data_IF_320174364053
#
_entry.id   IF_320174364053
#
_cell.length_a   1.000
_cell.length_b   1.000
_cell.length_c   1.000
_cell.angle_alpha   90.00
_cell.angle_beta   90.00
_cell.angle_gamma   90.00
#
_symmetry.space_group_name_H-M   'P 1'
#
loop_
_entity.id
_entity.type
_entity.pdbx_description
1 polymer ?
#
# COMPACT_ATOMS: atom_id res chain seq x y z
N UNK A 1 9.22 -12.76 16.38
CA UNK A 1 9.36 -12.65 14.59
C UNK A 1 9.55 -11.55 14.15
N UNK A 2 10.54 -11.08 13.74
CA UNK A 2 11.13 -9.54 13.13
C UNK A 2 10.29 -9.58 11.67
N UNK A 3 10.33 -8.53 11.38
CA UNK A 3 9.16 -7.80 10.19
C UNK A 3 11.06 -8.20 9.47
N UNK A 4 11.99 -8.32 9.22
CA UNK A 4 13.39 -8.21 8.81
C UNK A 4 13.49 -9.41 7.76
N UNK A 5 12.52 -10.77 7.82
CA UNK A 5 12.37 -11.53 6.85
C UNK A 5 11.20 -11.65 6.53
N UNK A 6 10.35 -10.85 6.19
CA UNK A 6 9.01 -10.88 5.77
C UNK A 6 8.91 -10.56 4.28
N UNK A 7 8.23 -10.85 3.44
CA UNK A 7 7.49 -10.77 2.21
C UNK A 7 7.89 -9.44 1.99
N UNK A 8 8.24 -8.46 0.81
CA UNK A 8 8.92 -7.06 0.64
C UNK A 8 7.26 -6.53 0.28
N UNK A 9 5.87 -7.17 0.04
CA UNK A 9 4.85 -6.92 -0.09
C UNK A 9 4.34 -6.69 1.24
N UNK A 10 4.68 -7.43 2.53
CA UNK A 10 4.08 -7.52 4.05
C UNK A 10 4.98 -6.63 4.40
N UNK A 11 6.17 -5.83 4.58
CA UNK A 11 6.68 -5.16 4.84
C UNK A 11 6.33 -3.52 4.72
N UNK A 12 6.23 -3.76 3.19
CA UNK A 12 5.38 -2.40 2.27
C UNK A 12 3.99 -2.28 2.96
N UNK A 13 2.87 -3.00 3.13
CA UNK A 13 1.92 -3.09 3.81
C UNK A 13 1.94 -2.33 5.39
N UNK A 14 2.63 -2.88 5.97
CA UNK A 14 3.01 -2.33 7.18
C UNK A 14 3.72 -0.73 7.07
N UNK A 15 4.68 -0.95 6.39
CA UNK A 15 4.90 0.74 6.35
C UNK A 15 3.98 1.94 5.96
N UNK A 16 3.11 1.56 4.86
CA UNK A 16 1.44 2.07 4.70
C UNK A 16 0.76 2.31 5.66
N UNK A 17 0.56 1.06 6.67
CA UNK A 17 -0.40 1.31 7.82
C UNK A 17 -0.18 1.97 8.43
N UNK A 18 1.51 2.15 8.72
CA UNK A 18 1.99 3.06 9.59
C UNK A 18 1.72 4.49 9.64
N UNK A 19 2.03 4.55 8.52
CA UNK A 19 2.27 5.80 7.29
C UNK A 19 0.52 6.83 7.75
N UNK A 20 -0.35 5.90 7.64
CA UNK A 20 -1.71 6.52 7.39
C UNK A 20 -1.99 6.69 9.11
N UNK A 21 -1.75 5.79 9.86
CA UNK A 21 -2.34 6.13 10.92
C UNK A 21 -1.48 7.35 11.55
N UNK A 22 -0.61 7.21 11.53
CA UNK A 22 0.59 8.56 11.91
C UNK A 22 0.11 9.80 11.35
N UNK A 23 -1.11 9.65 10.25
CA UNK A 23 -1.33 10.87 9.98
C UNK A 23 -2.75 10.95 10.27
N UNK A 24 -3.60 10.55 11.27
CA UNK A 24 -4.77 10.17 11.18
C UNK A 24 -5.55 9.66 10.23
N UNK A 25 -5.57 9.53 9.13
CA UNK A 25 -6.24 9.26 7.85
C UNK A 25 -6.90 8.28 8.05
N UNK A 26 -8.54 8.50 8.22
CA UNK A 26 -9.62 7.97 8.23
C UNK A 26 -9.61 6.59 7.12
N UNK A 27 -10.06 5.35 7.93
CA UNK A 27 -9.57 3.99 7.39
C UNK A 27 -10.65 3.87 5.67
N UNK A 28 -11.73 4.41 5.59
CA UNK A 28 -12.59 4.45 4.55
C UNK A 28 -11.73 5.15 3.08
N UNK A 29 -11.64 6.61 3.68
CA UNK A 29 -10.85 7.39 2.87
C UNK A 29 -9.62 6.73 2.50
N UNK A 30 -8.51 6.09 3.03
CA UNK A 30 -7.62 5.16 3.22
C UNK A 30 -7.70 4.02 2.13
N UNK A 31 -8.47 3.60 2.07
CA UNK A 31 -9.46 2.49 1.04
C UNK A 31 -9.54 3.02 -0.27
N UNK A 32 -10.12 3.86 -0.37
CA UNK A 32 -10.83 4.72 -1.46
C UNK A 32 -8.92 5.16 -2.13
N UNK A 33 -8.51 6.39 -1.49
CA UNK A 33 -6.99 5.99 -1.87
C UNK A 33 -6.23 5.27 -2.56
N UNK A 34 -5.81 4.09 -1.61
CA UNK A 34 -5.10 2.71 -1.93
C UNK A 34 -5.58 2.04 -3.36
N UNK A 35 -7.09 1.75 -3.83
CA UNK A 35 -7.57 1.91 -4.54
C UNK A 35 -7.19 2.42 -5.95
N UNK A 36 -7.16 3.91 -5.82
CA UNK A 36 -6.59 4.35 -7.07
C UNK A 36 -5.19 4.12 -7.14
N UNK A 37 -4.21 4.03 -6.04
CA UNK A 37 -3.03 3.90 -6.43
C UNK A 37 -2.82 2.29 -7.06
N UNK A 38 -3.97 1.22 -6.17
CA UNK A 38 -3.92 -0.31 -7.30
C UNK A 38 -4.10 -0.19 -8.68
N UNK A 39 -5.21 0.50 -8.95
CA UNK A 39 -5.33 1.08 -11.08
C UNK A 39 -4.12 1.71 -11.20
N UNK A 40 -3.59 2.56 -10.24
CA UNK A 40 -2.65 3.28 -11.38
C UNK A 40 -1.19 1.98 -11.69
N UNK A 41 -1.00 1.13 -10.87
CA UNK A 41 0.23 0.63 -10.41
C UNK A 41 -0.27 -0.58 -12.13
N UNK A 42 -1.69 -1.33 -11.84
CA UNK A 42 -2.13 -2.27 -12.84
C UNK A 42 -1.64 -1.77 -13.92
N UNK A 43 -2.19 -0.68 -14.43
CA UNK A 43 -2.26 0.47 -15.69
C UNK A 43 -0.90 0.08 -16.07
N UNK A 44 0.24 0.16 -15.03
CA UNK A 44 1.72 0.71 -15.67
C UNK A 44 2.23 -1.40 -16.02
N UNK A 45 1.71 -1.55 -14.95
CA UNK A 45 2.56 -3.17 -15.26
C UNK A 45 1.39 -3.91 -16.76
N UNK A 46 0.43 -3.18 -17.05
CA UNK A 46 -0.15 -3.00 -18.48
C UNK A 46 0.50 -2.77 -19.32
N UNK A 47 1.64 -1.77 -19.59
CA UNK A 47 1.89 -1.24 -20.83
C UNK A 47 3.51 -2.14 -21.24
N UNK A 48 3.65 -3.21 -20.53
CA UNK A 48 4.63 -4.16 -21.32
C UNK A 48 3.95 -5.57 -22.03
N UNK A 49 2.93 -4.76 -23.39
CA UNK A 49 2.52 -5.56 -24.69
C UNK A 49 3.02 -4.87 -25.50
#
# INVERSE_FOLDING_TARGET
>A
MSLEHAPDEVKLAVDLIYLLESNEVDPATALKALAIVQKDLQAKLAVDD
#
